data_IF_538990480354
#
_entry.id   IF_538990480354
#
_cell.length_a   1.000
_cell.length_b   1.000
_cell.length_c   1.000
_cell.angle_alpha   90.00
_cell.angle_beta   90.00
_cell.angle_gamma   90.00
#
_symmetry.space_group_name_H-M   'P 1'
#
loop_
_entity.id
_entity.type
_entity.pdbx_description
1 polymer ?
#
# COMPACT_ATOMS: atom_id res chain seq x y z
N UNK A 1 -8.61 68.41 0.30
CA UNK A 1 -9.76 67.54 -0.29
C UNK A 1 -8.84 66.35 -1.29
N UNK A 2 -7.87 65.73 -0.98
CA UNK A 2 -7.27 64.35 -0.62
C UNK A 2 -8.13 63.72 -1.54
N UNK A 3 -7.55 63.06 -2.55
CA UNK A 3 -8.06 61.76 -3.71
C UNK A 3 -6.62 61.34 -3.95
N UNK A 4 -6.59 60.02 -2.99
CA UNK A 4 -5.48 59.02 -3.57
C UNK A 4 -5.80 58.21 -4.61
N UNK A 5 -5.16 57.38 -5.47
CA UNK A 5 -6.29 56.36 -5.72
C UNK A 5 -4.82 55.52 -6.28
N UNK A 6 -4.45 54.87 -5.84
CA UNK A 6 -3.50 53.60 -5.58
C UNK A 6 -3.83 52.63 -6.40
N UNK A 7 -3.86 52.03 -7.86
CA UNK A 7 -4.15 51.11 -8.35
C UNK A 7 -3.77 49.69 -7.80
N UNK A 8 -4.01 48.99 -6.98
CA UNK A 8 -3.32 47.97 -6.54
C UNK A 8 -4.15 46.97 -7.65
N UNK A 9 -2.72 46.25 -8.51
CA UNK A 9 -3.44 45.38 -9.42
C UNK A 9 -3.58 43.78 -8.43
N UNK A 10 -4.45 43.20 -7.86
CA UNK A 10 -4.47 41.77 -7.29
C UNK A 10 -4.43 40.91 -8.33
N UNK A 11 -3.50 40.43 -8.87
CA UNK A 11 -3.46 38.96 -8.99
C UNK A 11 -3.86 38.22 -8.43
N UNK A 12 -5.55 37.64 -8.41
CA UNK A 12 -5.89 36.49 -8.05
C UNK A 12 -5.34 35.09 -8.63
N UNK A 13 -4.10 34.55 -8.25
CA UNK A 13 -3.54 33.20 -8.56
C UNK A 13 -4.55 32.60 -7.88
N UNK A 14 -5.70 31.91 -8.78
CA UNK A 14 -6.21 30.79 -8.87
C UNK A 14 -5.47 29.78 -8.49
N UNK A 15 -5.32 29.13 -7.05
CA UNK A 15 -4.38 28.13 -6.96
C UNK A 15 -5.94 26.65 -7.38
N UNK A 16 -5.50 26.63 -8.39
CA UNK A 16 -6.54 24.98 -8.91
C UNK A 16 -5.77 24.25 -7.81
N UNK A 17 -6.90 23.35 -6.78
CA UNK A 17 -6.35 22.13 -6.25
C UNK A 17 -5.83 21.46 -7.02
N UNK A 18 -4.49 20.97 -7.32
CA UNK A 18 -4.03 19.67 -7.64
C UNK A 18 -4.46 18.41 -7.50
N UNK A 19 -5.59 17.90 -7.50
CA UNK A 19 -5.85 16.21 -7.05
C UNK A 19 -4.74 15.56 -7.07
N UNK A 20 -4.50 15.40 -5.64
CA UNK A 20 -3.82 14.53 -5.27
C UNK A 20 -3.85 13.25 -5.84
N UNK A 21 -2.85 12.47 -6.11
CA UNK A 21 -2.28 11.85 -6.59
C UNK A 21 -2.76 10.36 -5.67
N UNK A 22 -3.76 9.49 -6.06
CA UNK A 22 -4.29 8.38 -5.10
C UNK A 22 -3.02 7.46 -4.92
N UNK A 23 -1.99 7.29 -5.73
CA UNK A 23 -1.35 6.10 -5.93
C UNK A 23 -0.04 6.83 -4.56
N UNK A 24 0.28 8.05 -4.68
CA UNK A 24 1.37 8.85 -4.06
C UNK A 24 1.11 8.50 -2.26
N UNK A 25 -0.36 9.20 -2.65
CA UNK A 25 -1.01 8.75 -1.06
C UNK A 25 -1.19 7.93 -0.53
N UNK A 26 -1.89 6.70 -1.05
CA UNK A 26 -1.60 5.42 -0.71
C UNK A 26 0.02 4.80 -0.10
N UNK A 27 0.65 5.67 -0.50
CA UNK A 27 1.86 4.88 -0.66
C UNK A 27 2.29 5.58 0.58
N UNK A 28 2.30 7.15 1.05
CA UNK A 28 2.71 7.66 1.84
C UNK A 28 2.16 7.59 3.35
N UNK A 29 1.06 6.73 3.17
CA UNK A 29 0.09 6.62 4.14
C UNK A 29 0.56 5.39 4.61
N UNK A 30 0.38 4.73 3.88
CA UNK A 30 1.02 2.88 4.06
C UNK A 30 2.42 3.25 5.10
N UNK A 31 3.87 4.04 4.31
CA UNK A 31 4.77 4.01 5.09
C UNK A 31 4.47 4.96 6.82
N UNK A 32 3.78 5.65 6.72
CA UNK A 32 3.13 6.40 7.72
C UNK A 32 2.57 5.33 9.03
N UNK A 33 1.50 4.33 8.65
CA UNK A 33 0.77 3.64 9.25
C UNK A 33 2.06 2.19 9.57
N UNK A 34 2.54 2.05 9.02
CA UNK A 34 3.79 0.81 9.54
C UNK A 34 4.74 1.23 10.07
N UNK A 35 5.49 2.98 10.11
CA UNK A 35 6.16 3.18 10.74
C UNK A 35 5.34 3.54 12.34
N UNK A 36 4.33 3.67 12.25
CA UNK A 36 3.58 4.01 13.85
C UNK A 36 3.30 2.74 14.66
N UNK A 37 2.95 1.41 13.74
CA UNK A 37 2.87 0.62 13.60
C UNK A 37 4.36 -0.35 14.34
N UNK A 38 5.13 -0.21 13.88
CA UNK A 38 6.44 -0.70 13.75
C UNK A 38 6.85 -1.37 15.07
N UNK A 39 7.03 -0.19 16.12
CA UNK A 39 7.56 -0.68 17.27
C UNK A 39 6.39 -1.67 18.51
N UNK A 40 5.49 -2.23 17.78
CA UNK A 40 4.74 -2.87 18.41
C UNK A 40 4.38 -4.39 17.64
N UNK A 41 4.58 -3.64 16.35
CA UNK A 41 4.73 -5.50 15.42
C UNK A 41 5.26 -6.14 16.00
N UNK A 42 4.67 -7.57 15.81
CA UNK A 42 5.66 -8.86 15.91
C UNK A 42 5.80 -9.35 14.89
N UNK A 43 6.60 -8.96 13.56
CA UNK A 43 6.90 -9.32 12.38
C UNK A 43 7.20 -11.09 12.56
N UNK A 44 7.57 -11.33 13.33
CA UNK A 44 7.84 -13.04 13.74
C UNK A 44 6.71 -14.06 13.84
N UNK A 45 5.47 -13.51 14.65
CA UNK A 45 4.39 -13.86 14.49
C UNK A 45 3.88 -14.16 12.98
N UNK A 46 4.35 -13.98 12.13
CA UNK A 46 3.58 -13.57 10.99
C UNK A 46 4.73 -14.01 9.89
N UNK A 47 5.53 -14.76 10.67
CA UNK A 47 7.18 -15.03 9.33
C UNK A 47 7.40 -13.63 8.61
N UNK A 48 7.19 -12.58 8.85
CA UNK A 48 7.70 -11.32 8.30
C UNK A 48 8.94 -10.86 8.67
N UNK A 49 10.12 -11.07 8.18
CA UNK A 49 11.32 -9.92 8.35
C UNK A 49 10.98 -8.66 8.05
N UNK A 50 10.55 -7.83 9.44
CA UNK A 50 10.01 -6.52 9.20
C UNK A 50 11.17 -5.28 8.79
N UNK A 51 12.35 -5.20 8.62
CA UNK A 51 13.54 -5.32 8.07
C UNK A 51 13.37 -4.85 6.62
N UNK A 52 12.98 -6.07 5.95
CA UNK A 52 12.75 -6.07 4.50
C UNK A 52 11.77 -5.65 4.10
N UNK A 53 10.52 -5.84 4.93
CA UNK A 53 9.30 -5.49 4.56
C UNK A 53 9.59 -3.55 4.77
N UNK A 54 10.22 -2.89 5.63
CA UNK A 54 10.70 -1.53 5.73
C UNK A 54 11.16 -1.26 4.19
N UNK A 55 12.52 -1.31 4.43
CA UNK A 55 13.04 -1.24 3.00
C UNK A 55 12.52 -1.69 1.91
N UNK A 56 11.46 -2.35 1.39
CA UNK A 56 11.29 -2.76 0.13
C UNK A 56 9.75 -1.33 0.35
N UNK A 57 9.34 -1.49 1.22
CA UNK A 57 8.17 0.01 1.19
C UNK A 57 8.89 1.54 1.40
N UNK A 58 10.06 1.35 1.72
CA UNK A 58 10.53 3.00 2.02
C UNK A 58 11.80 3.08 0.96
N UNK A 59 12.37 2.72 0.34
CA UNK A 59 13.55 2.38 -0.47
C UNK A 59 13.51 1.57 -2.09
N UNK A 60 12.47 0.49 -1.86
CA UNK A 60 12.03 -0.25 -3.22
C UNK A 60 13.11 -1.43 -3.56
N UNK A 61 13.89 -1.48 -2.72
CA UNK A 61 15.29 -2.31 -2.47
C UNK A 61 15.64 -2.98 -1.53
N UNK A 62 15.62 -4.22 -0.89
CA UNK A 62 15.88 -4.98 -0.08
C UNK A 62 16.27 -6.29 0.09
N UNK A 63 17.37 -6.57 1.06
CA UNK A 63 17.57 -8.00 1.07
C UNK A 63 16.94 -8.79 1.50
N UNK A 64 16.21 -10.01 1.12
CA UNK A 64 15.32 -10.66 1.13
C UNK A 64 15.18 -12.23 1.36
N UNK A 65 14.96 -12.37 2.42
CA UNK A 65 15.32 -13.62 3.58
C UNK A 65 14.77 -14.48 2.46
N UNK A 66 13.41 -14.34 2.06
CA UNK A 66 12.46 -15.62 1.42
C UNK A 66 12.66 -15.74 0.14
N UNK A 67 13.44 -14.73 -0.77
CA UNK A 67 13.86 -15.13 -2.25
C UNK A 67 15.64 -15.08 -2.13
N UNK A 68 16.09 -15.38 -0.68
CA UNK A 68 17.33 -15.72 -0.77
C UNK A 68 18.22 -14.36 -1.39
N UNK A 69 18.25 -13.50 -1.75
CA UNK A 69 18.54 -12.14 -2.33
C UNK A 69 18.26 -10.77 -2.30
N UNK A 70 18.93 -9.83 -2.74
CA UNK A 70 18.97 -8.63 -3.27
C UNK A 70 17.38 -8.40 -4.04
N UNK A 71 16.37 -7.87 -3.86
CA UNK A 71 15.01 -7.97 -4.47
C UNK A 71 15.06 -6.29 -5.06
N UNK A 72 14.58 -5.60 -6.08
CA UNK A 72 13.93 -4.36 -6.37
C UNK A 72 12.07 -4.69 -6.60
N UNK A 73 11.99 -3.58 -5.94
CA UNK A 73 10.70 -3.33 -6.21
C UNK A 73 9.96 -2.50 -7.15
N UNK A 74 9.26 -2.94 -8.50
CA UNK A 74 8.78 -1.75 -10.00
C UNK A 74 7.45 -1.64 -8.69
N UNK A 75 6.46 -0.43 -8.99
CA UNK A 75 5.54 0.28 -9.04
C UNK A 75 4.91 0.53 -10.29
N UNK A 76 4.05 -0.52 -10.73
CA UNK A 76 3.55 0.11 -12.11
C UNK A 76 1.96 0.33 -12.61
N UNK A 77 2.00 1.52 -12.70
CA UNK A 77 0.52 2.02 -12.98
C UNK A 77 0.11 1.08 -14.51
N UNK A 78 -0.78 0.90 -14.33
CA UNK A 78 -1.84 -0.02 -15.42
C UNK A 78 -2.72 0.86 -15.61
N UNK A 79 -2.94 1.79 -16.91
CA UNK A 79 -3.77 2.54 -17.40
C UNK A 79 -5.10 1.33 -17.60
N UNK A 80 -4.96 0.20 -18.13
CA UNK A 80 -6.28 0.00 -18.43
C UNK A 80 -6.68 -1.23 -17.90
N UNK A 81 -7.38 -2.22 -18.06
CA UNK A 81 -8.29 -3.25 -17.31
C UNK A 81 -8.45 -4.94 -17.78
N UNK A 82 -7.20 -4.85 -18.96
CA UNK A 82 -7.17 -6.42 -19.42
C UNK A 82 -6.63 -7.15 -18.25
N UNK A 83 -6.66 -8.11 -18.70
CA UNK A 83 -6.37 -9.50 -17.95
C UNK A 83 -6.76 -9.58 -16.58
N UNK A 84 -5.69 -9.63 -15.67
CA UNK A 84 -5.57 -9.62 -14.01
C UNK A 84 -5.84 -8.06 -13.95
N UNK A 85 -6.05 -7.18 -14.37
CA UNK A 85 -6.77 -5.79 -13.97
C UNK A 85 -8.24 -5.81 -14.00
N UNK A 86 -8.28 -6.82 -14.55
CA UNK A 86 -10.14 -6.95 -14.95
C UNK A 86 -10.71 -7.40 -13.91
N UNK A 87 -9.48 -8.06 -12.79
CA UNK A 87 -10.23 -8.74 -11.53
C UNK A 87 -9.35 -8.19 -10.45
N UNK A 88 -8.41 -7.65 -10.01
CA UNK A 88 -7.92 -7.21 -8.82
C UNK A 88 -7.84 -5.58 -9.11
N UNK A 89 -7.62 -4.89 -8.07
CA UNK A 89 -7.18 -4.10 -7.59
C UNK A 89 -5.47 -3.65 -7.75
N UNK A 90 -4.90 -4.44 -7.31
CA UNK A 90 -3.75 -4.77 -7.13
C UNK A 90 -2.90 -6.02 -7.38
N UNK A 91 -1.82 -5.88 -7.98
CA UNK A 91 -1.37 -7.53 -7.59
C UNK A 91 0.05 -7.44 -7.75
N UNK A 92 1.09 -8.67 -7.40
CA UNK A 92 2.48 -8.55 -7.54
C UNK A 92 2.90 -9.95 -8.60
N UNK A 93 4.00 -9.77 -9.47
CA UNK A 93 4.40 -10.35 -9.72
C UNK A 93 5.59 -11.18 -9.11
N UNK A 94 5.21 -12.54 -9.34
CA UNK A 94 6.48 -13.30 -8.28
C UNK A 94 6.96 -14.47 -9.04
N UNK A 95 7.92 -15.13 -9.00
CA UNK A 95 8.94 -14.74 -8.44
C UNK A 95 9.69 -13.66 -8.83
N UNK A 96 10.64 -13.24 -8.39
CA UNK A 96 10.96 -12.25 -8.93
C UNK A 96 12.15 -12.50 -10.07
N UNK A 97 11.98 -11.78 -11.33
CA UNK A 97 12.52 -11.63 -12.54
C UNK A 97 14.00 -10.62 -12.64
N UNK A 98 14.63 -10.96 -13.27
CA UNK A 98 16.21 -10.37 -12.95
C UNK A 98 16.00 -9.55 -11.85
N UNK A 99 16.21 -9.94 -11.30
CA UNK A 99 15.77 -9.54 -9.21
C UNK A 99 14.92 -8.54 -8.69
N UNK A 100 13.94 -8.51 -9.88
CA UNK A 100 12.69 -7.69 -10.01
C UNK A 100 11.79 -8.04 -9.73
N UNK A 101 10.75 -7.73 -8.58
CA UNK A 101 9.14 -7.68 -8.86
C UNK A 101 8.21 -6.68 -8.88
N UNK A 102 7.45 -6.55 -9.33
CA UNK A 102 6.56 -5.23 -10.03
C UNK A 102 5.25 -5.68 -9.06
N UNK A 103 4.82 -5.03 -8.25
CA UNK A 103 3.44 -4.57 -7.91
C UNK A 103 2.61 -3.80 -9.00
N UNK A 104 2.03 -4.64 -9.32
CA UNK A 104 0.84 -3.84 -10.75
C UNK A 104 -0.39 -3.40 -9.60
N UNK A 105 -0.41 -1.52 -10.05
CA UNK A 105 -1.69 -1.05 -9.46
C UNK A 105 -2.31 -0.73 -10.74
N UNK A 106 -3.97 -1.58 -10.80
CA UNK A 106 -5.05 -1.68 -11.83
C UNK A 106 -5.62 -0.42 -11.40
N UNK A 107 -6.31 -0.12 -12.51
CA UNK A 107 -7.52 1.17 -12.60
C UNK A 107 -8.70 1.15 -11.18
N UNK A 108 -8.95 0.33 -11.11
CA UNK A 108 -9.90 -0.50 -9.30
C UNK A 108 -9.02 0.42 -8.43
N UNK A 109 -7.94 0.58 -8.38
CA UNK A 109 -6.69 0.78 -7.20
C UNK A 109 -7.41 2.41 -6.89
N UNK A 110 -7.23 3.12 -8.16
CA UNK A 110 -7.51 4.97 -8.38
C UNK A 110 -9.01 5.19 -7.58
N UNK A 111 -10.17 3.90 -8.23
CA UNK A 111 -11.21 4.34 -8.08
C UNK A 111 -12.16 5.52 -7.57
N UNK A 112 -12.90 6.18 -7.04
CA UNK A 112 -13.20 7.05 -6.21
C UNK A 112 -14.59 6.10 -5.31
N UNK A 113 -13.84 6.45 -3.79
CA UNK A 113 -14.49 5.59 -3.07
C UNK A 113 -13.58 4.53 -2.30
N UNK A 114 -12.36 4.19 -2.86
CA UNK A 114 -11.38 3.21 -2.20
C UNK A 114 -10.50 3.44 -1.51
N UNK A 115 -10.74 4.66 -1.16
CA UNK A 115 -9.45 5.47 -0.32
C UNK A 115 -8.50 4.85 0.78
N UNK A 116 -10.11 3.94 2.06
CA UNK A 116 -9.67 3.67 2.73
C UNK A 116 -8.71 2.32 2.58
N UNK A 117 -8.78 1.42 1.42
CA UNK A 117 -8.72 0.21 1.18
C UNK A 117 -7.44 0.43 0.00
N UNK A 118 -7.22 2.03 -0.33
CA UNK A 118 -5.58 1.65 -0.98
C UNK A 118 -4.68 1.59 0.09
N UNK A 119 -4.42 1.90 0.89
CA UNK A 119 -3.18 1.53 2.00
C UNK A 119 -3.30 0.30 2.85
N UNK A 120 -4.38 -0.18 2.92
CA UNK A 120 -4.30 -1.77 3.36
C UNK A 120 -3.98 -2.54 2.15
N UNK A 121 -4.79 -2.41 0.58
CA UNK A 121 -3.79 -2.73 -0.31
C UNK A 121 -2.62 -2.80 -0.40
N UNK A 122 -2.01 -1.48 -0.43
CA UNK A 122 -0.58 -1.65 -0.21
C UNK A 122 0.06 -2.56 0.27
N UNK A 123 -0.50 -2.37 2.27
CA UNK A 123 0.12 -2.86 2.88
C UNK A 123 0.44 -4.86 2.71
N UNK A 124 -1.04 -4.88 2.21
CA UNK A 124 -1.06 -6.51 1.48
C UNK A 124 -0.30 -6.99 0.74
N UNK A 125 -0.13 -6.35 -0.39
CA UNK A 125 0.73 -6.46 -1.56
C UNK A 125 2.03 -6.64 -1.08
N UNK A 126 2.80 -5.59 -0.39
CA UNK A 126 4.19 -5.84 0.44
C UNK A 126 4.25 -7.11 0.98
N UNK A 127 3.44 -7.53 1.73
CA UNK A 127 4.05 -8.92 2.39
C UNK A 127 3.86 -9.79 1.13
N UNK A 128 3.19 -10.05 0.05
CA UNK A 128 3.46 -11.05 -1.34
C UNK A 128 4.84 -10.49 -1.88
N UNK A 129 5.32 -9.29 -1.87
CA UNK A 129 6.69 -8.98 -2.16
C UNK A 129 7.78 -9.35 -1.18
N UNK A 130 7.67 -9.49 0.43
CA UNK A 130 8.81 -10.26 1.31
C UNK A 130 8.53 -11.18 1.45
N UNK A 131 7.25 -12.28 1.83
CA UNK A 131 7.12 -13.42 2.27
C UNK A 131 6.42 -14.15 1.61
N UNK A 132 6.13 -13.93 -0.16
CA UNK A 132 5.45 -14.82 -0.68
C UNK A 132 4.19 -15.33 -0.60
N UNK A 133 3.27 -15.73 -1.35
CA UNK A 133 1.97 -15.31 -1.53
C UNK A 133 0.38 -16.37 -0.94
N UNK A 134 1.52 -15.90 0.75
CA UNK A 134 -0.12 -16.67 1.63
C UNK A 134 -0.85 -15.23 1.55
N UNK A 135 -2.40 -15.04 1.59
CA UNK A 135 -3.01 -14.38 1.01
C UNK A 135 -3.65 -14.27 2.52
N UNK A 136 -3.63 -15.21 3.32
CA UNK A 136 -4.15 -15.26 4.96
C UNK A 136 -3.55 -14.31 5.86
N UNK A 137 -1.86 -14.82 5.84
CA UNK A 137 -0.92 -14.19 6.20
C UNK A 137 -0.71 -12.52 5.45
N UNK A 138 -0.88 -12.14 4.31
CA UNK A 138 -0.51 -11.13 4.25
C UNK A 138 -1.90 -10.23 4.39
N UNK A 139 -3.25 -10.65 4.60
CA UNK A 139 -4.38 -9.53 4.98
C UNK A 139 -3.95 -9.51 6.45
N UNK A 140 -3.95 -10.64 7.00
CA UNK A 140 -3.67 -10.59 8.70
C UNK A 140 -2.79 -9.88 9.15
N UNK A 141 -1.23 -9.28 8.50
CA UNK A 141 -0.71 -8.54 8.86
C UNK A 141 -0.95 -7.34 8.64
N UNK A 142 -1.14 -6.85 7.57
CA UNK A 142 -2.26 -5.65 6.66
C UNK A 142 -2.83 -5.19 7.58
N UNK A 143 -3.85 -5.97 8.21
CA UNK A 143 -5.14 -5.41 9.35
C UNK A 143 -4.32 -5.29 10.34
N UNK A 144 -3.54 -5.93 10.81
CA UNK A 144 -2.83 -5.54 12.41
C UNK A 144 -1.95 -4.27 12.21
N UNK A 145 -1.35 -4.25 10.86
CA UNK A 145 -0.24 -2.70 10.68
C UNK A 145 -1.32 -1.49 11.21
N UNK A 146 -2.68 -1.54 9.76
CA UNK A 146 -3.91 -0.59 10.38
C UNK A 146 -4.13 -0.57 11.72
N UNK A 147 -5.03 -1.27 12.45
CA UNK A 147 -4.64 -1.40 14.15
C UNK A 147 -4.11 -0.86 14.91
N UNK A 148 -2.64 -1.36 14.23
CA UNK A 148 -2.27 -0.46 15.38
C UNK A 148 -1.40 0.80 14.99
N UNK A 149 -2.03 1.12 14.27
CA UNK A 149 -1.49 2.58 14.05
C UNK A 149 -2.68 3.55 13.76
N UNK A 150 -3.74 3.15 13.78
CA UNK A 150 -5.41 3.86 13.36
C UNK A 150 -6.22 3.50 14.67
N UNK A 151 -5.74 2.49 15.63
CA UNK A 151 -6.82 1.64 16.44
C UNK A 151 -8.25 0.79 16.07
N UNK A 152 -8.21 1.08 14.31
CA UNK A 152 -8.79 0.21 14.04
C UNK A 152 -8.44 -0.44 12.26
N UNK A 153 -8.79 -1.04 11.77
CA UNK A 153 -8.53 -1.35 10.02
C UNK A 153 -9.84 -1.90 9.46
N UNK A 154 -9.52 -1.74 8.10
CA UNK A 154 -10.46 -2.11 7.31
C UNK A 154 -11.32 -3.84 7.06
N UNK A 155 -12.58 -3.33 7.22
CA UNK A 155 -13.35 -4.45 6.88
C UNK A 155 -12.94 -5.34 5.35
N UNK A 156 -12.87 -6.49 6.14
CA UNK A 156 -12.35 -7.65 4.69
C UNK A 156 -12.84 -8.69 4.90
N UNK A 157 -13.91 -9.19 5.88
CA UNK A 157 -14.40 -10.25 5.97
C UNK A 157 -15.07 -11.22 4.46
N UNK A 158 -15.08 -10.36 3.79
CA UNK A 158 -15.65 -10.92 2.19
C UNK A 158 -14.60 -11.65 1.97
N UNK A 159 -13.32 -11.30 2.10
CA UNK A 159 -11.77 -11.38 1.41
C UNK A 159 -11.66 -12.47 2.42
N UNK A 160 -11.78 -12.45 3.83
CA UNK A 160 -11.50 -13.13 4.74
C UNK A 160 -12.07 -15.03 4.30
N UNK A 161 -13.07 -14.64 4.32
CA UNK A 161 -14.23 -15.85 3.82
C UNK A 161 -13.93 -16.36 2.83
N UNK A 162 -13.60 -16.04 1.04
CA UNK A 162 -13.70 -16.26 -0.15
C UNK A 162 -11.81 -16.76 0.39
N UNK A 163 -10.76 -16.51 0.90
CA UNK A 163 -9.24 -16.67 1.08
C UNK A 163 -9.42 -18.01 2.10
N UNK A 164 -10.76 -18.59 2.71
CA UNK A 164 -10.77 -19.74 3.54
C UNK A 164 -9.97 -19.39 4.50
N UNK A 165 -9.65 -18.18 5.29
CA UNK A 165 -8.94 -17.92 6.63
C UNK A 165 -8.84 -17.96 7.71
N UNK A 166 -10.38 -18.21 7.56
CA UNK A 166 -11.04 -18.82 9.39
C UNK A 166 -10.17 -19.97 10.05
N UNK A 167 -9.62 -21.25 8.56
CA UNK A 167 -8.85 -22.17 8.80
C UNK A 167 -7.28 -22.13 9.31
N UNK A 168 -7.09 -20.67 8.74
CA UNK A 168 -5.40 -20.79 8.74
C UNK A 168 -5.08 -20.71 10.14
N UNK A 169 -3.43 -20.32 9.94
CA UNK A 169 -3.16 -19.95 11.50
C UNK A 169 -3.42 -18.71 11.68
N UNK A 170 -3.23 -17.68 10.75
CA UNK A 170 -3.35 -16.27 10.82
C UNK A 170 -4.86 -15.98 11.86
N UNK A 171 -4.84 -14.73 12.64
CA UNK A 171 -5.72 -14.15 12.76
C UNK A 171 -6.04 -12.62 12.58
N UNK A 172 -7.01 -11.87 12.29
CA UNK A 172 -7.23 -10.73 12.48
C UNK A 172 -7.09 -10.00 13.61
N UNK A 173 -6.61 -9.09 13.83
CA UNK A 173 -6.75 -8.27 15.23
C UNK A 173 -8.72 -8.32 16.17
#
# INVERSE_FOLDING_TARGET
MRLWLLVLFAVFSCVVPTQADPIGRALDDAKAYFRSAAPALNGAAFDIDLRAYSDALEHRRFASPYWGKTVELIIFDQPDTSGLCGKFAAFVTTPPRDDTITLTLCPQFSRQGSDGLRTLTILHELVHVVAGPDECRAMAFAAQVEFLASGSFSRVDAYWEANKCQHSAHKMP
#
